data_IF_722782314390
#
_entry.id   IF_722782314390
#
_cell.length_a   1.000
_cell.length_b   1.000
_cell.length_c   1.000
_cell.angle_alpha   90.00
_cell.angle_beta   90.00
_cell.angle_gamma   90.00
#
_symmetry.space_group_name_H-M   'P 1'
#
loop_
_entity.id
_entity.type
_entity.pdbx_description
1 polymer ?
#
# COMPACT_ATOMS: atom_id res chain seq x y z
N UNK A 1 7.52 15.41 -9.44
CA UNK A 1 7.03 15.68 -8.02
C UNK A 1 7.39 16.89 -7.20
N UNK A 2 6.93 17.30 -6.67
CA UNK A 2 7.54 18.58 -6.03
C UNK A 2 7.47 18.33 -4.19
N UNK A 3 7.93 19.09 -3.48
CA UNK A 3 7.97 18.85 -1.41
C UNK A 3 6.50 19.07 -1.75
N UNK A 4 5.82 19.98 -1.81
CA UNK A 4 4.46 20.54 -1.77
C UNK A 4 3.28 19.36 -1.88
N UNK A 5 3.67 19.09 -3.22
CA UNK A 5 2.69 17.54 -3.77
C UNK A 5 3.01 16.41 -2.62
N UNK A 6 4.52 16.04 -2.59
CA UNK A 6 4.69 14.81 -1.54
C UNK A 6 4.03 15.33 -0.06
N UNK A 7 3.99 16.76 0.47
CA UNK A 7 3.23 17.00 1.55
C UNK A 7 1.50 16.71 1.23
N UNK A 8 1.12 16.80 0.40
CA UNK A 8 -0.15 16.32 0.10
C UNK A 8 -0.59 14.83 0.21
N UNK A 9 0.11 14.30 0.30
CA UNK A 9 0.02 12.86 0.37
C UNK A 9 0.32 12.46 2.09
N UNK A 10 0.45 12.84 2.67
CA UNK A 10 0.28 13.39 4.58
C UNK A 10 -0.54 12.28 5.02
N UNK A 11 -1.92 12.18 4.36
CA UNK A 11 -2.90 11.31 5.57
C UNK A 11 -3.31 9.60 4.82
N UNK A 12 -2.04 9.44 3.69
CA UNK A 12 -1.58 8.16 3.39
C UNK A 12 -0.23 8.03 3.78
N UNK A 13 0.51 8.61 3.64
CA UNK A 13 1.81 8.34 3.88
C UNK A 13 2.89 9.86 4.78
N UNK A 14 3.70 8.63 5.45
CA UNK A 14 4.54 9.85 6.18
C UNK A 14 5.57 10.50 5.56
N UNK A 15 5.52 11.55 4.88
CA UNK A 15 6.19 12.29 4.04
C UNK A 15 7.77 12.60 4.54
N UNK A 16 7.89 12.50 6.31
CA UNK A 16 9.10 12.58 6.53
C UNK A 16 9.91 11.51 6.60
N UNK A 17 8.99 10.76 7.23
CA UNK A 17 9.82 9.16 7.10
C UNK A 17 10.31 8.78 5.76
N UNK A 18 9.18 9.15 4.66
CA UNK A 18 9.63 8.82 3.30
C UNK A 18 11.00 9.25 3.12
N UNK A 19 11.04 10.46 3.37
CA UNK A 19 12.14 11.17 2.85
C UNK A 19 13.49 11.30 3.26
N UNK A 20 13.95 10.71 4.38
CA UNK A 20 14.58 10.24 5.46
C UNK A 20 14.86 9.31 4.57
N UNK A 21 14.52 7.93 4.24
CA UNK A 21 15.05 6.57 3.80
C UNK A 21 15.12 7.31 2.11
N UNK A 22 14.80 8.16 1.35
CA UNK A 22 15.56 8.75 0.08
C UNK A 22 16.82 9.77 0.63
N UNK A 23 17.25 9.73 1.37
CA UNK A 23 18.10 10.91 1.69
C UNK A 23 17.97 12.26 1.36
N UNK A 24 16.35 12.57 1.29
CA UNK A 24 15.61 13.95 1.33
C UNK A 24 15.72 14.51 0.13
N UNK A 25 16.31 13.28 -1.20
CA UNK A 25 16.06 13.43 -2.73
C UNK A 25 14.34 13.41 -2.89
N UNK A 26 13.85 13.63 -3.61
CA UNK A 26 12.40 14.24 -3.80
C UNK A 26 12.53 12.77 -5.11
N UNK A 27 12.90 13.06 -6.10
CA UNK A 27 13.00 12.23 -6.98
C UNK A 27 13.21 10.78 -6.71
N UNK A 28 13.96 10.26 -5.64
CA UNK A 28 13.69 9.12 -5.15
C UNK A 28 12.64 8.87 -4.59
N UNK A 29 12.37 9.56 -3.90
CA UNK A 29 10.53 9.42 -3.16
C UNK A 29 9.69 9.23 -4.14
N UNK A 30 9.49 10.11 -5.64
CA UNK A 30 8.59 9.65 -6.47
C UNK A 30 8.76 8.13 -7.18
N UNK A 31 9.75 8.15 -7.13
CA UNK A 31 10.45 6.86 -7.72
C UNK A 31 9.99 5.63 -6.96
N UNK A 32 10.30 5.72 -5.16
CA UNK A 32 10.01 4.72 -4.81
C UNK A 32 8.42 4.73 -4.53
N UNK A 33 7.56 5.52 -4.47
CA UNK A 33 6.41 5.37 -4.16
C UNK A 33 5.69 4.88 -5.69
N UNK A 34 6.09 5.14 -7.32
CA UNK A 34 5.35 4.42 -8.32
C UNK A 34 5.63 3.40 -8.17
N UNK A 35 6.93 2.65 -7.66
CA UNK A 35 7.44 1.11 -7.59
C UNK A 35 6.42 0.48 -6.92
N UNK A 36 6.34 1.43 -5.26
CA UNK A 36 5.73 0.79 -4.54
C UNK A 36 4.30 0.44 -4.90
N UNK A 37 3.72 1.49 -6.27
CA UNK A 37 2.12 1.57 -6.45
C UNK A 37 1.97 0.11 -7.23
N UNK A 38 3.15 0.27 -8.51
CA UNK A 38 3.23 -0.69 -9.30
C UNK A 38 3.47 -2.34 -8.28
N UNK A 39 3.92 -2.34 -7.56
CA UNK A 39 3.75 -4.10 -6.85
C UNK A 39 2.66 -4.10 -6.09
N UNK A 40 2.45 -3.08 -5.34
CA UNK A 40 0.58 -3.11 -4.67
C UNK A 40 -0.29 -3.53 -5.60
N UNK A 41 -0.43 -2.74 -6.57
CA UNK A 41 -1.50 -3.46 -7.75
C UNK A 41 -1.49 -5.06 -7.68
N UNK A 42 -0.25 -5.42 -8.05
CA UNK A 42 -0.52 -7.28 -8.17
C UNK A 42 -0.41 -7.95 -7.19
N UNK A 43 -0.01 -7.42 -5.41
CA UNK A 43 -0.39 -7.60 -4.24
C UNK A 43 -1.79 -7.79 -4.24
N UNK A 44 -2.22 -6.73 -4.67
CA UNK A 44 -3.96 -7.03 -4.23
C UNK A 44 -4.86 -7.49 -4.61
N UNK A 45 -4.43 -7.86 -6.27
CA UNK A 45 -5.16 -8.52 -7.27
C UNK A 45 -4.78 -9.88 -6.31
N UNK A 46 -3.42 -10.58 -6.08
CA UNK A 46 -3.39 -11.66 -5.70
C UNK A 46 -4.20 -12.41 -4.19
N UNK A 47 -3.86 -10.85 -3.26
CA UNK A 47 -4.48 -11.30 -2.34
C UNK A 47 -6.24 -11.41 -2.03
N UNK A 48 -6.74 -10.81 -3.38
CA UNK A 48 -8.53 -11.15 -3.88
C UNK A 48 -8.28 -12.66 -4.10
N UNK A 49 -7.41 -13.04 -5.01
CA UNK A 49 -7.46 -14.26 -5.50
C UNK A 49 -7.56 -15.10 -4.23
N UNK A 50 -6.53 -14.91 -3.23
CA UNK A 50 -6.34 -16.10 -1.96
C UNK A 50 -7.60 -16.06 -1.17
N UNK A 51 -7.93 -14.80 -1.12
CA UNK A 51 -9.18 -14.76 -0.38
C UNK A 51 -10.38 -15.71 -1.07
N UNK A 52 -10.87 -15.49 -2.22
CA UNK A 52 -11.65 -15.94 -2.97
C UNK A 52 -11.49 -17.74 -2.88
N UNK A 53 -10.18 -18.37 -3.11
CA UNK A 53 -10.25 -19.69 -2.69
C UNK A 53 -9.75 -19.68 -1.25
N UNK A 54 -10.30 -18.97 -0.13
CA UNK A 54 -10.19 -19.73 0.94
C UNK A 54 -8.50 -19.96 1.30
N UNK A 55 -7.60 -19.71 0.88
CA UNK A 55 -6.13 -20.03 0.88
C UNK A 55 -5.70 -19.29 1.69
N UNK A 56 -5.73 -19.48 3.26
CA UNK A 56 -5.11 -19.06 4.00
C UNK A 56 -3.28 -18.73 4.26
N UNK A 57 -2.84 -19.57 3.82
CA UNK A 57 -1.50 -19.94 3.97
C UNK A 57 -1.03 -18.62 2.75
N UNK A 58 -1.64 -18.60 1.92
CA UNK A 58 -1.23 -17.49 0.64
C UNK A 58 -1.31 -16.42 1.09
N UNK A 59 -2.79 -15.85 1.59
CA UNK A 59 -3.10 -14.90 2.23
C UNK A 59 -2.19 -14.14 3.45
N UNK A 60 -1.46 -15.16 3.93
CA UNK A 60 -0.29 -14.91 5.12
C UNK A 60 0.93 -14.51 4.41
N UNK A 61 1.19 -15.08 3.32
CA UNK A 61 2.41 -14.73 2.92
C UNK A 61 1.95 -13.16 1.89
N UNK A 62 1.20 -13.13 1.14
CA UNK A 62 1.40 -11.99 0.22
C UNK A 62 0.88 -10.83 1.15
N UNK A 63 0.87 -11.01 2.59
CA UNK A 63 0.30 -9.89 3.65
C UNK A 63 1.66 -9.58 4.30
N UNK A 64 2.76 -10.53 4.23
CA UNK A 64 3.54 -9.87 4.85
C UNK A 64 4.57 -9.58 3.76
N UNK A 65 4.75 -10.03 2.88
CA UNK A 65 5.62 -9.25 1.98
C UNK A 65 4.79 -7.80 1.34
N UNK A 66 3.49 -7.67 1.70
CA UNK A 66 2.92 -6.55 1.17
C UNK A 66 3.18 -5.17 2.70
N UNK A 67 3.23 -5.70 3.45
CA UNK A 67 3.54 -5.31 4.98
C UNK A 67 4.95 -4.49 5.22
N UNK A 68 6.17 -5.47 4.59
CA UNK A 68 7.40 -4.86 4.22
C UNK A 68 7.90 -3.71 3.19
N UNK A 69 6.70 -3.76 1.91
CA UNK A 69 6.59 -3.27 1.05
C UNK A 69 5.90 -1.54 1.48
N UNK A 70 4.94 -1.64 2.41
CA UNK A 70 4.56 -0.21 3.48
C UNK A 70 5.25 0.13 3.71
N UNK A 71 5.99 -0.36 4.70
CA UNK A 71 6.60 0.25 5.36
C UNK A 71 7.76 0.78 4.91
N UNK A 72 8.44 0.13 3.68
CA UNK A 72 9.28 1.20 2.87
C UNK A 72 8.99 2.18 2.58
N UNK A 73 7.93 2.39 1.93
CA UNK A 73 7.30 3.22 1.67
C UNK A 73 6.40 4.22 2.31
N UNK A 74 6.75 4.38 3.54
CA UNK A 74 6.32 4.77 4.71
C UNK A 74 4.72 5.10 4.84
N UNK A 75 4.21 3.86 4.23
CA UNK A 75 2.23 3.73 4.11
C UNK A 75 1.95 2.82 5.16
N UNK A 76 1.75 4.09 6.19
CA UNK A 76 1.65 3.44 7.40
C UNK A 76 0.14 2.76 8.07
N UNK A 77 -0.56 3.62 7.26
CA UNK A 77 -2.03 2.87 6.91
C UNK A 77 -2.23 1.72 6.22
N UNK A 78 -1.85 1.60 5.11
CA UNK A 78 -1.64 0.19 4.63
C UNK A 78 -1.20 -0.44 5.51
N UNK A 79 -0.32 -0.29 5.75
CA UNK A 79 0.62 -1.47 6.90
C UNK A 79 -0.17 -2.19 8.02
N UNK A 80 -0.56 -0.92 8.48
CA UNK A 80 -2.07 -1.08 9.39
C UNK A 80 -2.78 -2.49 9.32
N UNK A 81 -3.09 -2.04 7.92
CA UNK A 81 -4.72 -3.19 7.45
C UNK A 81 -4.12 -4.09 6.73
N UNK A 82 -3.03 -4.18 6.14
CA UNK A 82 -2.48 -5.65 5.62
C UNK A 82 -1.84 -6.27 7.18
N UNK A 83 -1.50 -5.60 7.89
CA UNK A 83 -0.91 -6.35 9.28
C UNK A 83 -2.02 -7.24 10.53
N UNK A 84 -3.27 -6.32 10.20
CA UNK A 84 -4.66 -6.93 10.59
C UNK A 84 -4.89 -8.88 9.95
N UNK A 85 -5.11 -8.09 8.49
CA UNK A 85 -5.14 -9.40 7.36
C UNK A 85 -4.25 -10.42 7.69
N UNK A 86 -2.80 -10.21 7.90
CA UNK A 86 -2.22 -11.04 8.33
C UNK A 86 -2.60 -11.86 9.57
N UNK A 87 -2.97 -11.24 10.55
CA UNK A 87 -3.22 -12.01 12.09
C UNK A 87 -4.33 -12.40 11.67
N UNK A 88 -5.26 -12.47 11.04
CA UNK A 88 -6.44 -12.79 10.78
C UNK A 88 -6.26 -13.85 10.06
N UNK A 89 -5.56 -14.17 8.89
CA UNK A 89 -5.28 -15.81 8.29
C UNK A 89 -4.07 -16.31 9.42
N UNK A 90 -3.05 -16.08 10.11
CA UNK A 90 -2.70 -16.57 11.04
C UNK A 90 -3.75 -17.05 12.27
N UNK A 91 -4.53 -16.93 12.47
CA UNK A 91 -5.60 -17.02 13.46
C UNK A 91 -6.69 -18.72 12.53
N UNK A 92 -6.43 -18.46 11.97
CA UNK A 92 -7.45 -19.45 10.84
C UNK A 92 -8.84 -18.78 10.95
N UNK A 93 -8.83 -17.66 10.81
CA UNK A 93 -10.72 -17.35 10.83
C UNK A 93 -11.14 -16.31 9.34
N UNK A 94 -11.48 -17.31 8.50
CA UNK A 94 -11.96 -16.96 7.38
C UNK A 94 -12.85 -16.05 7.28
N UNK A 95 -13.55 -15.49 8.37
CA UNK A 95 -14.47 -14.75 8.44
C UNK A 95 -14.00 -13.15 8.37
N UNK A 96 -13.05 -13.76 9.56
CA UNK A 96 -11.98 -12.31 10.00
C UNK A 96 -10.92 -11.87 8.96
N UNK A 97 -10.93 -12.22 7.70
CA UNK A 97 -9.80 -12.40 7.05
C UNK A 97 -10.99 -11.91 5.55
N UNK A 98 -11.83 -12.12 5.73
CA UNK A 98 -13.02 -11.23 4.31
C UNK A 98 -12.89 -10.26 5.05
N UNK A 99 -13.38 -9.60 6.19
CA UNK A 99 -13.36 -8.54 7.23
C UNK A 99 -12.34 -7.82 6.43
N UNK A 100 -11.19 -8.36 7.11
CA UNK A 100 -9.79 -7.33 7.07
C UNK A 100 -9.44 -7.39 5.31
N UNK A 101 -9.91 -8.25 4.72
CA UNK A 101 -9.96 -7.46 3.34
C UNK A 101 -10.80 -6.48 2.60
N UNK A 102 -11.97 -6.45 2.94
CA UNK A 102 -12.36 -5.53 2.20
C UNK A 102 -11.32 -3.85 3.32
N UNK A 103 -11.52 -3.85 4.53
CA UNK A 103 -11.10 -2.77 5.34
C UNK A 103 -9.50 -2.48 4.40
N UNK A 104 -9.06 -3.38 3.79
CA UNK A 104 -7.91 -3.30 3.63
C UNK A 104 -8.03 -2.45 2.08
N UNK A 105 -8.94 -3.19 1.39
CA UNK A 105 -9.41 -2.62 0.03
C UNK A 105 -9.88 -0.80 -0.11
N UNK A 106 -10.41 -0.68 1.06
CA UNK A 106 -11.14 0.87 1.37
C UNK A 106 -9.58 1.66 1.50
N UNK A 107 -8.85 1.06 2.30
CA UNK A 107 -7.45 2.17 2.54
C UNK A 107 -6.93 2.25 1.52
N UNK A 108 -6.18 1.18 0.52
CA UNK A 108 -5.86 0.87 -0.57
C UNK A 108 -6.89 2.25 -1.88
N UNK A 109 -8.18 1.89 -1.94
CA UNK A 109 -8.99 3.58 -2.71
C UNK A 109 -8.63 4.15 -2.08
N UNK A 110 -8.40 4.82 -0.85
CA UNK A 110 -8.08 6.07 -0.15
C UNK A 110 -6.80 6.48 -1.10
N UNK A 111 -5.31 5.56 -0.46
CA UNK A 111 -4.31 6.04 -0.79
C UNK A 111 -4.32 6.22 -2.69
N UNK A 112 -4.87 5.41 -3.37
CA UNK A 112 -4.99 5.97 -4.77
C UNK A 112 -5.64 6.64 -5.15
N UNK A 113 -6.42 7.44 -4.58
CA UNK A 113 -7.46 8.31 -4.85
C UNK A 113 -6.38 10.05 -4.20
N UNK A 114 -5.93 10.06 -2.64
CA UNK A 114 -4.73 10.74 -2.52
C UNK A 114 -3.82 10.83 -3.63
N UNK A 115 -3.27 9.97 -4.07
CA UNK A 115 -2.07 10.01 -5.21
C UNK A 115 -2.74 10.31 -6.12
N UNK A 116 -3.62 9.95 -7.05
CA UNK A 116 -3.87 10.34 -8.36
C UNK A 116 -4.51 12.12 -8.27
N UNK A 117 -4.68 12.54 -7.13
CA UNK A 117 -5.26 14.32 -6.58
C UNK A 117 -3.61 14.42 -6.51
N UNK A 118 -2.74 14.16 -6.12
CA UNK A 118 -1.34 14.61 -6.34
C UNK A 118 -1.02 15.05 -7.22
N UNK A 119 -0.16 16.55 -7.91
CA UNK A 119 0.76 16.66 -8.77
C UNK A 119 1.81 16.22 -8.71
N UNK A 120 2.24 15.30 -9.58
CA UNK A 120 3.54 14.62 -9.83
C UNK A 120 3.86 13.02 -9.47
N UNK A 121 2.48 12.86 -8.91
CA UNK A 121 2.73 11.31 -8.62
C UNK A 121 1.39 10.63 -9.69
N UNK A 122 0.93 11.05 -10.65
CA UNK A 122 0.00 10.07 -11.64
C UNK A 122 0.67 9.25 -12.32
N UNK A 123 0.95 7.94 -11.96
CA UNK A 123 1.12 6.83 -13.04
C UNK A 123 1.10 7.05 -14.38
N UNK A 124 -0.76 7.12 -14.28
CA UNK A 124 -1.20 7.10 -15.66
C UNK A 124 -1.20 8.41 -16.41
N UNK A 125 -1.59 9.69 -15.77
CA UNK A 125 -0.71 10.72 -16.51
C UNK A 125 0.44 10.30 -17.11
N UNK A 126 1.69 10.03 -16.62
CA UNK A 126 3.16 10.07 -16.88
C UNK A 126 3.39 8.79 -18.19
N UNK A 127 2.48 7.91 -18.51
CA UNK A 127 2.35 7.05 -19.47
C UNK A 127 1.41 7.63 -20.71
N UNK A 128 0.56 8.84 -20.71
CA UNK A 128 0.18 9.50 -21.77
C UNK A 128 1.22 9.65 -22.74
#
# INVERSE_FOLDING_TARGET
>A
MTLQSLQALESVIDHDALLMRCLNKIDFAERMLALFQERCIEEMSDLVGAVDRRDLEAVRKIAHRMSGACANAAAFGLQARVTELRKAADAGSVDEVVMRMEALAREWDRFTAAVSASDGLDITEATK
#
